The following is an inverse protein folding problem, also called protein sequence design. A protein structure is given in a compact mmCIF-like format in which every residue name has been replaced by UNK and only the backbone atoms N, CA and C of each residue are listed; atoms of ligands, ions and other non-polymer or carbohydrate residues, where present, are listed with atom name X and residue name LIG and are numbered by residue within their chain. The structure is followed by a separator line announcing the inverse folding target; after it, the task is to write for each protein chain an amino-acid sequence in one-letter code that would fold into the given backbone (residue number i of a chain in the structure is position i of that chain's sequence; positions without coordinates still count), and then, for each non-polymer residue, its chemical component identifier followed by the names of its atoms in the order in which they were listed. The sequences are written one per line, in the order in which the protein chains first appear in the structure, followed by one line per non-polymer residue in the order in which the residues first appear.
data_IF_332609630726
#
_entry.id   IF_332609630726
#
_cell.length_a   1.000
_cell.length_b   1.000
_cell.length_c   1.000
_cell.angle_alpha   90.00
_cell.angle_beta   90.00
_cell.angle_gamma   90.00
#
_symmetry.space_group_name_H-M   'P 1'
#
loop_
_entity.id
_entity.type
_entity.pdbx_description
1 polymer ?
#
# COMPACT_ATOMS: atom_id res chain seq x y z
N UNK A 1 -59.45 -11.02 -41.46
CA UNK A 1 -58.65 -9.71 -42.18
C UNK A 1 -58.17 -9.86 -41.04
N UNK A 2 -56.99 -10.32 -40.62
CA UNK A 2 -56.05 -10.06 -39.05
C UNK A 2 -54.80 -9.37 -39.09
N UNK A 3 -55.22 -7.98 -38.98
CA UNK A 3 -53.98 -7.15 -38.56
C UNK A 3 -53.49 -7.65 -37.36
N UNK A 4 -52.11 -7.51 -37.57
CA UNK A 4 -51.30 -8.08 -36.49
C UNK A 4 -50.26 -7.11 -36.07
N UNK A 5 -50.49 -6.38 -34.61
CA UNK A 5 -49.88 -5.57 -34.19
C UNK A 5 -48.43 -5.95 -33.56
N UNK A 6 -47.48 -5.37 -34.43
CA UNK A 6 -45.97 -5.32 -34.22
C UNK A 6 -45.67 -4.63 -32.79
N UNK A 7 -45.56 -5.36 -31.73
CA UNK A 7 -44.99 -4.20 -30.83
C UNK A 7 -43.77 -3.93 -30.56
N UNK A 8 -42.98 -2.72 -31.30
CA UNK A 8 -40.93 -2.50 -31.31
C UNK A 8 -41.23 -2.11 -30.01
N UNK A 9 -40.26 -2.89 -29.34
CA UNK A 9 -39.72 -2.77 -27.86
C UNK A 9 -38.41 -2.22 -28.11
N UNK A 10 -38.48 -0.68 -27.40
CA UNK A 10 -37.10 -0.20 -27.48
C UNK A 10 -36.68 -0.50 -26.31
N UNK A 11 -35.27 -0.86 -26.75
CA UNK A 11 -34.13 -0.93 -25.59
C UNK A 11 -33.38 0.08 -25.52
N UNK A 12 -33.06 0.97 -24.29
CA UNK A 12 -32.92 1.54 -23.98
C UNK A 12 -31.44 1.64 -22.89
N UNK A 13 -30.70 1.18 -24.24
CA UNK A 13 -28.82 0.77 -23.30
C UNK A 13 -28.74 1.89 -22.82
N UNK A 14 -28.70 2.01 -21.29
CA UNK A 14 -28.14 3.16 -20.50
C UNK A 14 -27.08 2.99 -20.69
N UNK A 15 -26.42 3.44 -20.98
CA UNK A 15 -24.39 3.70 -20.89
C UNK A 15 -24.53 4.37 -19.88
N UNK A 16 -24.11 3.51 -18.53
CA UNK A 16 -23.54 3.91 -17.28
C UNK A 16 -21.98 4.47 -17.49
N UNK A 17 -22.10 6.04 -17.50
CA UNK A 17 -20.79 6.31 -17.41
C UNK A 17 -20.24 6.39 -16.32
N UNK A 18 -19.41 5.40 -16.15
CA UNK A 18 -18.18 4.58 -15.05
C UNK A 18 -17.86 6.58 -14.93
N UNK A 19 -17.97 7.16 -13.65
CA UNK A 19 -16.81 8.22 -13.48
C UNK A 19 -15.48 7.87 -13.30
N UNK A 20 -14.56 8.12 -14.03
CA UNK A 20 -13.19 7.68 -13.32
C UNK A 20 -12.63 8.25 -11.60
N UNK A 21 -12.52 7.63 -11.43
CA UNK A 21 -11.59 8.13 -9.56
C UNK A 21 -11.14 9.00 -9.92
N UNK A 22 -11.05 10.12 -9.11
CA UNK A 22 -9.84 11.41 -9.42
C UNK A 22 -8.79 10.27 -8.45
N UNK A 23 -7.35 10.35 -8.68
CA UNK A 23 -6.36 10.39 -7.84
C UNK A 23 -6.31 11.08 -6.36
N UNK A 24 -6.14 10.00 -5.14
CA UNK A 24 -5.80 10.89 -3.89
C UNK A 24 -5.09 11.85 -3.98
N UNK A 25 -4.78 12.82 -3.55
CA UNK A 25 -3.48 13.31 -2.95
C UNK A 25 -3.12 12.92 -2.08
N UNK A 26 -1.70 13.02 -1.72
CA UNK A 26 -0.97 12.18 -1.12
C UNK A 26 -0.29 13.35 -0.27
N UNK A 27 -1.63 14.20 0.71
CA UNK A 27 -0.47 15.10 1.53
C UNK A 27 -0.49 14.77 2.97
N UNK A 28 -0.63 13.40 3.12
CA UNK A 28 -0.45 12.85 4.71
C UNK A 28 -1.78 12.81 5.82
N UNK A 29 -3.22 13.02 4.82
CA UNK A 29 -4.25 13.33 5.59
C UNK A 29 -5.65 12.64 4.46
N UNK A 30 -5.63 10.94 5.53
CA UNK A 30 -7.28 11.34 4.44
C UNK A 30 -8.54 11.14 4.85
N UNK A 31 -9.30 11.95 3.50
CA UNK A 31 -10.41 12.22 3.91
C UNK A 31 -11.30 11.23 3.73
N UNK A 32 -12.42 11.73 3.88
CA UNK A 32 -13.83 10.81 3.39
C UNK A 32 -13.86 10.38 1.98
N UNK A 33 -13.69 8.89 1.52
CA UNK A 33 -14.29 8.29 0.72
C UNK A 33 -12.98 8.57 -0.52
N UNK A 34 -11.63 9.23 -0.09
CA UNK A 34 -10.60 9.43 -0.90
C UNK A 34 -9.86 8.22 -1.80
N UNK A 35 -10.23 7.19 -1.20
CA UNK A 35 -9.51 5.90 -1.24
C UNK A 35 -10.82 5.17 -1.64
N UNK A 36 -10.70 4.31 -2.99
CA UNK A 36 -11.45 3.51 -3.53
C UNK A 36 -11.86 2.07 -1.88
N UNK A 37 -11.11 1.63 -1.61
CA UNK A 37 -10.53 0.67 -1.01
C UNK A 37 -10.42 1.06 0.40
N UNK A 38 -10.66 0.18 1.63
CA UNK A 38 -10.45 -0.19 2.77
C UNK A 38 -10.48 -1.45 3.44
N UNK A 39 -9.16 -1.81 4.11
CA UNK A 39 -9.03 -2.64 5.08
C UNK A 39 -8.77 -2.53 6.43
N UNK A 40 -9.34 -2.96 7.59
CA UNK A 40 -9.18 -2.57 8.83
C UNK A 40 -8.15 -4.20 9.57
N UNK A 41 -6.97 -4.23 9.53
CA UNK A 41 -6.53 -4.97 10.45
C UNK A 41 -6.51 -5.45 11.73
N UNK A 42 -7.26 -5.90 12.25
CA UNK A 42 -8.13 -5.90 13.57
C UNK A 42 -6.53 -5.97 14.86
N UNK A 43 -5.81 -6.77 14.78
CA UNK A 43 -4.49 -7.65 15.33
C UNK A 43 -3.82 -6.02 15.33
N UNK A 44 -3.05 -5.33 14.76
CA UNK A 44 -2.68 -4.85 14.55
C UNK A 44 -2.69 -2.92 15.14
N UNK A 45 -4.26 -2.97 14.61
CA UNK A 45 -5.12 -2.05 14.85
C UNK A 45 -4.66 -1.08 13.29
N UNK A 46 -3.99 -1.36 12.48
CA UNK A 46 -3.49 -0.57 11.02
C UNK A 46 -5.10 -0.73 10.08
N UNK A 47 -4.91 0.96 9.68
CA UNK A 47 -6.19 0.68 8.62
C UNK A 47 -5.24 0.80 7.13
N UNK A 48 -5.17 0.13 5.86
CA UNK A 48 -4.73 0.09 4.85
C UNK A 48 -5.76 0.19 4.42
N UNK A 49 -5.94 1.59 3.45
CA UNK A 49 -6.46 2.14 2.15
C UNK A 49 -6.21 2.25 0.99
N UNK A 50 -6.22 2.16 -0.29
CA UNK A 50 -6.21 2.15 -1.61
C UNK A 50 -6.71 2.47 -2.77
N UNK A 51 -6.40 3.13 -3.40
CA UNK A 51 -6.58 3.43 -5.16
C UNK A 51 -5.78 2.77 -6.24
N UNK A 52 -6.09 1.97 -6.84
CA UNK A 52 -5.62 2.05 -8.67
C UNK A 52 -6.00 3.25 -9.32
N UNK A 53 -5.22 4.32 -10.00
CA UNK A 53 -5.96 5.28 -10.46
C UNK A 53 -4.32 4.58 -12.16
N UNK A 54 -4.68 4.15 -13.35
CA UNK A 54 -4.26 3.73 -14.29
C UNK A 54 -3.41 2.87 -14.09
N UNK A 55 -2.03 2.80 -13.87
CA UNK A 55 -0.70 2.26 -13.67
C UNK A 55 0.33 2.74 -12.25
N UNK A 56 -0.77 3.55 -11.64
CA UNK A 56 -0.33 3.68 -10.54
C UNK A 56 -1.38 3.26 -9.33
N UNK A 57 -0.81 2.55 -8.03
CA UNK A 57 -1.32 2.42 -6.98
C UNK A 57 -1.47 3.96 -5.74
N UNK A 58 -2.31 4.45 -5.08
CA UNK A 58 -2.03 5.29 -3.59
C UNK A 58 -2.40 4.09 -2.78
N UNK A 59 -1.46 4.24 -1.59
CA UNK A 59 -1.75 3.42 -0.53
C UNK A 59 -1.84 4.36 0.63
N UNK A 60 -2.64 4.46 1.47
CA UNK A 60 -2.88 5.16 2.70
C UNK A 60 -2.63 4.12 3.81
N UNK A 61 -1.94 4.57 4.87
CA UNK A 61 -1.66 3.99 6.03
C UNK A 61 -2.14 4.50 7.55
N UNK A 62 -2.64 3.72 8.29
CA UNK A 62 -3.48 4.31 9.80
C UNK A 62 -2.98 2.90 10.88
N UNK A 63 -1.93 3.55 11.83
CA UNK A 63 -2.08 2.89 12.80
C UNK A 63 -1.29 4.02 13.86
N UNK A 64 -1.43 3.06 15.02
CA UNK A 64 -1.01 3.81 16.29
C UNK A 64 0.66 3.11 16.43
N UNK A 65 1.18 3.88 16.01
CA UNK A 65 2.54 3.49 16.97
C UNK A 65 3.44 4.96 17.45
N UNK A 66 4.00 4.62 18.30
CA UNK A 66 4.94 5.89 19.09
C UNK A 66 6.54 6.09 18.53
N UNK A 67 7.06 4.96 17.50
CA UNK A 67 7.86 5.02 16.53
C UNK A 67 7.55 4.65 15.53
N UNK A 68 8.79 4.34 14.66
CA UNK A 68 8.65 3.82 12.34
C UNK A 68 7.76 2.94 12.56
N UNK A 69 6.98 2.88 11.49
CA UNK A 69 6.35 1.83 10.96
C UNK A 69 6.92 1.71 9.90
N UNK A 70 6.61 0.20 9.06
CA UNK A 70 6.65 0.04 8.13
C UNK A 70 5.80 -1.21 7.26
N UNK A 71 5.62 -1.04 5.95
CA UNK A 71 5.16 -3.02 5.46
C UNK A 71 5.77 -3.39 4.78
N UNK A 72 5.51 -4.73 4.16
CA UNK A 72 6.26 -5.55 3.24
C UNK A 72 5.26 -6.14 2.47
N UNK A 73 5.67 -6.48 1.34
CA UNK A 73 5.11 -6.66 0.17
C UNK A 73 5.41 -8.14 -0.39
N UNK A 74 5.13 -9.11 -0.25
CA UNK A 74 5.59 -10.48 -0.07
C UNK A 74 5.07 -11.82 -0.80
N UNK A 75 5.45 -12.08 -2.59
CA UNK A 75 4.77 -12.78 -2.99
C UNK A 75 4.71 -14.14 -2.36
N UNK A 76 3.96 -14.88 -1.57
CA UNK A 76 3.58 -16.40 -1.28
C UNK A 76 5.33 -17.19 -2.37
N UNK A 77 6.11 -17.58 -1.69
CA UNK A 77 7.21 -18.33 -1.61
C UNK A 77 7.98 -19.43 -0.44
N UNK A 78 8.56 -20.44 -0.58
CA UNK A 78 9.24 -20.99 0.44
C UNK A 78 10.17 -20.07 1.19
N UNK A 79 10.71 -18.97 0.83
CA UNK A 79 11.40 -18.79 1.27
C UNK A 79 11.68 -16.95 1.97
N UNK A 80 10.62 -16.70 2.66
CA UNK A 80 9.40 -16.23 2.98
C UNK A 80 9.98 -14.69 3.55
N UNK A 81 11.27 -14.36 3.98
CA UNK A 81 11.96 -12.69 4.12
C UNK A 81 12.59 -12.06 2.49
N UNK A 82 13.31 -12.96 1.95
CA UNK A 82 14.53 -12.62 1.03
C UNK A 82 13.52 -12.46 0.01
N UNK A 83 13.84 -11.29 -0.93
CA UNK A 83 12.94 -10.24 -2.04
C UNK A 83 11.39 -9.84 -0.66
N UNK A 84 11.68 -9.64 -0.26
CA UNK A 84 9.78 -8.47 0.33
C UNK A 84 10.70 -7.63 0.31
N UNK A 85 9.65 -7.03 -0.65
CA UNK A 85 9.93 -5.56 -0.81
C UNK A 85 9.17 -4.43 0.31
N UNK A 86 9.86 -3.32 0.75
CA UNK A 86 9.40 -2.54 1.73
C UNK A 86 9.30 -1.33 1.94
N UNK A 87 8.31 -1.18 2.74
CA UNK A 87 8.08 0.51 2.68
C UNK A 87 8.01 0.69 4.17
N UNK A 88 9.38 1.71 4.72
CA UNK A 88 9.48 2.56 6.14
C UNK A 88 9.01 3.79 6.29
N UNK A 89 8.46 4.32 7.11
CA UNK A 89 8.34 5.40 7.20
C UNK A 89 8.90 5.91 8.80
N UNK A 90 9.41 7.43 9.06
CA UNK A 90 9.90 7.45 9.85
C UNK A 90 9.51 9.01 10.34
N UNK A 91 10.15 9.45 11.41
CA UNK A 91 10.11 10.70 11.97
C UNK A 91 11.46 11.65 12.19
N UNK A 92 12.02 12.45 11.84
CA UNK A 92 12.80 13.02 12.65
C UNK A 92 13.33 13.94 12.37
N UNK A 93 13.25 14.60 13.92
CA UNK A 93 13.12 16.53 13.77
C UNK A 93 12.18 16.92 13.44
N UNK A 94 11.06 16.31 13.21
CA UNK A 94 9.70 16.92 12.80
C UNK A 94 9.79 16.50 10.95
N UNK A 95 10.76 15.96 10.89
CA UNK A 95 10.75 16.11 8.71
C UNK A 95 10.50 13.89 9.08
N UNK A 96 8.95 14.31 7.78
CA UNK A 96 9.17 12.93 7.36
C UNK A 96 9.75 12.42 6.40
N UNK A 97 10.21 10.91 6.50
CA UNK A 97 11.13 9.96 5.55
C UNK A 97 10.45 9.21 5.00
N UNK A 98 10.22 8.64 4.02
CA UNK A 98 9.40 7.57 3.56
C UNK A 98 10.76 6.93 2.75
N UNK A 99 10.95 5.47 3.11
CA UNK A 99 12.55 4.79 2.40
C UNK A 99 11.37 3.34 1.83
N UNK A 100 12.54 2.89 0.70
CA UNK A 100 11.74 2.11 -0.17
C UNK A 100 13.26 0.88 -0.28
N UNK A 101 13.25 -0.12 0.58
CA UNK A 101 13.62 -1.07 0.92
C UNK A 101 13.67 -2.34 0.38
N UNK A 102 14.10 -3.06 0.41
CA UNK A 102 14.43 -4.69 -0.06
C UNK A 102 15.00 -5.44 1.05
N UNK A 103 14.14 -6.69 1.07
CA UNK A 103 15.06 -8.14 2.01
C UNK A 103 16.06 -8.12 1.27
N UNK A 104 16.91 -7.99 1.57
CA UNK A 104 18.29 -9.33 0.62
C UNK A 104 18.56 -10.58 1.12
N UNK A 105 18.20 -10.59 2.64
CA UNK A 105 19.12 -11.65 3.25
C UNK A 105 17.55 -12.32 3.95
N UNK A 106 17.73 -13.96 4.38
CA UNK A 106 16.91 -14.17 4.86
C UNK A 106 16.68 -14.01 5.85
N UNK A 107 17.50 -13.34 6.99
CA UNK A 107 17.66 -12.47 8.20
C UNK A 107 18.48 -11.30 8.39
N UNK A 108 18.47 -10.63 8.82
CA UNK A 108 18.61 -9.40 9.04
C UNK A 108 17.98 -8.08 8.60
N UNK A 109 18.64 -6.74 8.34
CA UNK A 109 18.04 -5.51 7.79
C UNK A 109 17.73 -5.35 6.75
N UNK A 110 16.65 -5.15 6.51
CA UNK A 110 16.61 -4.35 5.18
C UNK A 110 17.83 -3.62 4.64
N UNK A 111 18.18 -3.58 3.37
CA UNK A 111 18.68 -2.85 2.89
C UNK A 111 17.84 -1.54 1.69
N UNK A 112 18.54 -0.28 1.47
CA UNK A 112 17.70 0.52 0.59
C UNK A 112 18.17 -0.18 -0.89
N UNK A 113 17.14 0.19 -1.69
CA UNK A 113 16.97 -0.27 -2.84
C UNK A 113 18.24 -0.08 -3.94
N UNK A 114 18.47 1.13 -3.04
CA UNK A 114 19.42 2.10 -4.05
C UNK A 114 20.72 1.77 -4.24
N UNK A 115 21.08 0.59 -2.64
CA UNK A 115 22.24 0.31 -2.20
C UNK A 115 22.04 -0.92 -2.58
N UNK A 116 21.12 -2.15 -2.94
CA UNK A 116 20.97 -3.20 -3.51
C UNK A 116 20.89 -3.11 -5.08
N UNK A 117 21.49 -2.03 -5.76
CA UNK A 117 21.27 -2.11 -6.91
C UNK A 117 20.07 -1.71 -7.50
N UNK A 118 18.72 -1.42 -7.23
CA UNK A 118 17.60 -1.19 -7.84
C UNK A 118 17.05 0.37 -7.26
N UNK A 119 16.27 1.08 -7.10
CA UNK A 119 15.98 2.49 -7.21
C UNK A 119 14.62 2.54 -6.06
N UNK A 120 14.39 3.63 -6.24
CA UNK A 120 13.81 4.85 -5.10
C UNK A 120 12.47 4.75 -6.09
N UNK A 121 10.92 3.70 -5.91
CA UNK A 121 10.14 3.52 -6.64
C UNK A 121 8.89 4.60 -6.34
N UNK A 122 8.94 4.82 -4.75
CA UNK A 122 7.94 5.52 -4.73
C UNK A 122 7.98 7.49 -5.05
N UNK A 123 7.18 7.07 -6.01
CA UNK A 123 6.75 8.35 -6.72
C UNK A 123 6.07 9.66 -5.83
N UNK A 124 5.56 9.75 -4.81
CA UNK A 124 5.08 10.90 -3.93
C UNK A 124 4.96 10.21 -2.51
N UNK A 125 5.01 10.90 -1.44
CA UNK A 125 4.82 10.23 0.17
C UNK A 125 5.21 11.41 1.04
N UNK A 126 3.73 11.34 1.38
CA UNK A 126 3.53 12.52 3.17
C UNK A 126 3.13 11.63 4.31
N UNK A 127 3.09 12.11 5.30
CA UNK A 127 3.42 11.97 6.12
C UNK A 127 3.22 12.64 7.50
N UNK A 128 2.07 12.23 8.56
CA UNK A 128 1.87 12.70 9.97
C UNK A 128 1.93 11.73 10.98
N UNK A 129 2.72 12.71 12.20
CA UNK A 129 2.27 11.85 13.49
C UNK A 129 2.34 12.48 14.43
N UNK A 130 1.04 12.56 14.94
CA UNK A 130 0.91 12.82 16.32
C UNK A 130 1.25 12.69 18.09
N UNK A 131 2.76 11.81 17.59
CA UNK A 131 3.05 10.81 18.97
C UNK A 131 2.66 10.16 19.25
N UNK A 132 1.34 9.80 19.11
CA UNK A 132 0.98 8.41 18.93
C UNK A 132 0.59 7.59 17.83
N UNK A 133 0.21 8.52 16.50
CA UNK A 133 -0.43 7.67 15.98
C UNK A 133 -0.01 8.36 14.40
N UNK A 134 0.21 7.13 13.39
CA UNK A 134 0.69 7.79 11.84
C UNK A 134 -0.52 7.83 10.90
N UNK A 135 -0.41 8.66 10.42
CA UNK A 135 -0.95 8.42 8.64
C UNK A 135 -0.22 8.98 7.93
N UNK A 136 0.13 7.96 7.01
CA UNK A 136 1.11 7.86 5.93
C UNK A 136 0.39 7.96 4.36
N UNK A 137 1.06 8.43 3.72
CA UNK A 137 0.32 8.34 1.98
C UNK A 137 1.00 8.48 1.13
N UNK A 138 1.36 7.43 0.17
CA UNK A 138 2.39 7.28 -0.88
C UNK A 138 1.95 6.74 -1.84
N UNK A 139 2.68 6.57 -3.41
CA UNK A 139 2.33 6.19 -4.46
C UNK A 139 3.25 5.89 -5.03
N UNK A 140 3.03 4.65 -5.87
CA UNK A 140 4.19 4.07 -7.11
C UNK A 140 3.42 3.25 -8.36
N UNK A 141 4.61 2.83 -9.11
CA UNK A 141 3.21 2.25 -10.11
C UNK A 141 3.25 0.78 -9.75
N UNK A 142 2.06 0.49 -10.26
CA UNK A 142 1.94 -1.09 -10.42
C UNK A 142 2.88 -1.96 -10.58
N UNK A 143 3.65 -1.65 -11.64
CA UNK A 143 5.11 -1.87 -12.42
C UNK A 143 6.23 -1.35 -12.29
N UNK A 144 6.93 -1.53 -11.95
CA UNK A 144 8.29 -0.33 -11.26
C UNK A 144 9.25 -0.76 -12.41
N UNK A 145 9.48 -1.60 -12.86
CA UNK A 145 10.40 -2.08 -13.43
C UNK A 145 11.64 -2.63 -12.67
N UNK A 146 11.86 -2.41 -11.69
CA UNK A 146 12.78 -2.99 -10.55
C UNK A 146 13.16 -4.30 -10.00
N UNK A 147 13.91 -5.30 -9.89
CA UNK A 147 13.91 -6.15 -9.51
C UNK A 147 13.89 -6.67 -8.04
N UNK A 148 14.02 -5.06 -7.54
CA UNK A 148 14.05 -5.06 -6.07
C UNK A 148 12.64 -4.83 -5.31
N UNK A 149 11.32 -4.30 -6.74
CA UNK A 149 9.98 -4.62 -6.17
C UNK A 149 9.12 -5.44 -6.38
N UNK A 150 8.73 -5.83 -6.04
CA UNK A 150 7.42 -6.86 -5.87
C UNK A 150 6.01 -6.01 -7.37
N UNK A 151 6.25 -6.10 -8.10
CA UNK A 151 5.54 -6.06 -9.11
C UNK A 151 3.72 -6.59 -8.86
N UNK A 152 2.97 -5.36 -8.77
CA UNK A 152 1.86 -5.47 -8.32
C UNK A 152 0.48 -5.50 -9.62
N UNK A 153 -0.31 -6.98 -9.65
CA UNK A 153 -0.98 -7.42 -10.34
C UNK A 153 -2.53 -6.97 -9.48
N UNK A 154 -3.44 -5.99 -9.83
CA UNK A 154 -5.02 -6.36 -9.29
C UNK A 154 -5.39 -7.40 -9.37
N UNK A 155 -5.41 -8.50 -7.80
CA UNK A 155 -6.21 -9.27 -7.39
C UNK A 155 -5.43 -10.01 -7.64
N UNK A 156 -4.00 -10.21 -7.63
CA UNK A 156 -3.04 -11.19 -7.30
C UNK A 156 -3.31 -11.32 -5.72
N UNK A 157 -2.79 -12.09 -5.64
CA UNK A 157 -2.89 -12.49 -3.85
C UNK A 157 -0.60 -13.18 -3.10
N UNK A 158 -0.92 -11.88 -2.07
CA UNK A 158 0.32 -11.73 -1.63
C UNK A 158 -0.03 -11.84 -0.49
N UNK A 159 1.16 -11.89 0.72
CA UNK A 159 1.23 -11.26 1.90
C UNK A 159 1.88 -10.60 2.37
N UNK A 160 0.87 -9.49 2.96
CA UNK A 160 0.85 -7.90 3.40
C UNK A 160 1.69 -8.10 5.03
N UNK A 161 2.69 -7.27 4.89
CA UNK A 161 3.83 -7.42 6.50
C UNK A 161 3.30 -6.07 6.84
N UNK A 162 3.06 -5.86 7.93
CA UNK A 162 3.08 -5.11 9.10
C UNK A 162 4.49 -4.87 9.89
N UNK A 163 4.82 -3.70 9.99
CA UNK A 163 5.79 -3.89 11.43
C UNK A 163 6.03 -2.20 12.09
N UNK A 164 5.62 -2.54 12.99
CA UNK A 164 5.75 -1.43 13.81
C UNK A 164 6.94 -0.76 15.20
N UNK A 165 7.31 0.02 15.44
CA UNK A 165 8.15 0.12 16.66
C UNK A 165 8.02 1.14 17.59
N UNK A 166 8.62 0.82 18.43
CA UNK A 166 8.02 2.21 19.87
C UNK A 166 9.21 3.17 19.67
N UNK A 167 10.07 3.37 18.80
CA UNK A 167 10.98 4.52 18.51
C UNK A 167 11.34 4.71 17.01
N UNK A 168 11.82 5.99 16.48
CA UNK A 168 11.76 6.44 15.31
C UNK A 168 12.83 6.37 14.66
N UNK A 169 14.46 5.79 15.63
CA UNK A 169 15.16 5.24 14.25
C UNK A 169 14.64 4.10 13.76
N UNK A 170 15.06 4.04 12.37
CA UNK A 170 14.89 2.76 11.80
C UNK A 170 16.07 1.44 12.16
N UNK A 171 16.83 2.00 12.49
CA UNK A 171 18.31 0.72 13.18
C UNK A 171 17.63 0.10 14.09
N UNK A 172 16.43 0.97 14.76
CA UNK A 172 16.21 0.22 16.22
C UNK A 172 15.14 -1.17 15.54
N UNK A 173 15.25 -2.50 15.88
CA UNK A 173 14.33 -3.52 15.53
C UNK A 173 13.00 -3.58 16.26
N UNK A 174 12.11 -3.47 15.42
CA UNK A 174 10.49 -4.29 16.03
C UNK A 174 10.33 -5.33 17.37
N UNK A 175 9.96 -4.75 17.94
CA UNK A 175 9.75 -6.30 18.68
C UNK A 175 8.65 -7.55 18.12
N UNK A 176 9.07 -8.50 18.42
CA UNK A 176 8.19 -9.81 17.70
C UNK A 176 6.64 -9.56 17.93
N UNK A 177 6.37 -8.63 18.80
CA UNK A 177 4.63 -8.73 19.06
C UNK A 177 4.28 -7.42 18.25
N UNK A 178 5.13 -6.44 18.00
CA UNK A 178 5.10 -5.43 16.65
C UNK A 178 4.80 -5.97 15.23
N UNK A 179 4.62 -7.36 15.01
CA UNK A 179 4.65 -7.24 13.31
C UNK A 179 3.48 -8.47 13.05
N UNK A 180 2.96 -8.51 12.04
CA UNK A 180 1.93 -9.50 11.58
C UNK A 180 2.19 -9.53 10.22
N UNK A 181 1.39 -10.71 9.91
CA UNK A 181 1.08 -11.14 7.98
C UNK A 181 -0.44 -10.94 7.94
N UNK A 182 -0.71 -10.35 6.94
CA UNK A 182 -1.98 -10.69 6.26
C UNK A 182 -1.78 -11.30 5.19
N UNK A 183 -2.37 -12.60 5.16
CA UNK A 183 -1.94 -13.72 4.27
C UNK A 183 -3.20 -13.38 3.32
N UNK A 184 -2.91 -14.11 1.86
CA UNK A 184 -4.21 -13.78 0.52
C UNK A 184 -4.31 -12.31 0.51
N UNK A 185 -3.52 -10.99 1.36
CA UNK A 185 -4.11 -9.82 0.81
C UNK A 185 -3.92 -9.72 -0.59
N UNK A 186 -4.94 -9.05 -1.43
CA UNK A 186 -4.65 -8.40 -2.49
C UNK A 186 -5.33 -7.05 -2.61
N UNK A 187 -4.48 -6.33 -3.35
CA UNK A 187 -4.98 -4.76 -4.01
C UNK A 187 -6.21 -4.60 -5.10
#
# INVERSE_FOLDING_TARGET
MNLMRVFMMLILVGSTLALAQAAPTVDGRVGTGEYAQTLRHERSGMTVSWSIVGDTIFIALQVASRGWMGIGLLAEREDRKKGTDKYMFTMDGGRFTALDMIQVKRTGEPELDTAAGGRNSILQAAGTHDGQNWTVEFSRKLKTGDAADMDITPGQRFIFMIAVSSRMDIREEHRRTERWEIRNFNF
#
